data_IF_233500299571
#
_entry.id   IF_233500299571
#
_cell.length_a   1.000
_cell.length_b   1.000
_cell.length_c   1.000
_cell.angle_alpha   90.00
_cell.angle_beta   90.00
_cell.angle_gamma   90.00
#
_symmetry.space_group_name_H-M   'P 1'
#
loop_
_entity.id
_entity.type
_entity.pdbx_description
1 polymer ?
#
# COMPACT_ATOMS: atom_id res chain seq x y z
N UNK A 1 29.30 -15.26 -11.92
CA UNK A 1 28.11 -15.54 -11.78
C UNK A 1 27.19 -14.92 -10.68
N UNK A 2 26.56 -13.73 -10.68
CA UNK A 2 25.95 -13.06 -9.73
C UNK A 2 24.25 -13.39 -9.55
N UNK A 3 23.71 -14.28 -9.28
CA UNK A 3 22.43 -14.37 -9.04
C UNK A 3 22.48 -15.46 -7.63
N UNK A 4 22.09 -14.99 -6.59
CA UNK A 4 21.95 -15.99 -5.31
C UNK A 4 21.23 -15.04 -3.91
N UNK A 5 21.30 -14.35 -4.04
CA UNK A 5 20.66 -13.55 -2.63
C UNK A 5 19.34 -13.21 -2.82
N UNK A 6 18.23 -13.19 -4.42
CA UNK A 6 17.04 -12.88 -4.65
C UNK A 6 15.91 -14.71 -4.11
N UNK A 7 16.66 -15.48 -4.47
CA UNK A 7 16.52 -17.06 -4.15
C UNK A 7 16.72 -16.89 -2.56
N UNK A 8 17.76 -17.02 -1.86
CA UNK A 8 17.34 -16.92 -0.27
C UNK A 8 16.59 -15.68 0.27
N UNK A 9 16.58 -14.67 0.00
CA UNK A 9 15.02 -14.36 -0.05
C UNK A 9 13.93 -15.32 -0.31
N UNK A 10 13.33 -15.37 -1.06
CA UNK A 10 12.24 -16.38 -1.34
C UNK A 10 12.10 -17.75 -0.80
N UNK A 11 13.50 -18.08 -0.52
CA UNK A 11 13.69 -19.45 0.03
C UNK A 11 13.41 -19.06 1.87
N UNK A 12 13.67 -18.03 2.02
CA UNK A 12 13.55 -17.60 3.82
C UNK A 12 11.67 -17.17 3.86
N UNK A 13 11.42 -16.24 3.03
CA UNK A 13 10.06 -15.97 2.88
C UNK A 13 9.14 -17.21 2.96
N UNK A 14 9.18 -18.13 2.37
CA UNK A 14 8.21 -19.59 2.13
C UNK A 14 9.08 -20.43 3.36
N UNK A 15 10.22 -20.25 4.32
CA UNK A 15 10.29 -21.13 5.14
C UNK A 15 9.48 -20.54 6.99
N UNK A 16 9.40 -19.27 6.53
CA UNK A 16 8.20 -18.90 7.51
C UNK A 16 6.68 -19.31 7.58
N UNK A 17 6.58 -19.63 6.28
CA UNK A 17 4.87 -20.03 6.27
C UNK A 17 4.72 -21.44 7.07
N UNK A 18 5.44 -22.17 7.42
CA UNK A 18 4.84 -23.90 7.58
C UNK A 18 4.74 -23.95 8.99
N UNK A 19 4.82 -22.73 10.21
CA UNK A 19 4.99 -22.82 11.84
C UNK A 19 3.51 -22.18 11.79
N UNK A 20 2.76 -21.32 11.05
CA UNK A 20 1.28 -20.79 11.53
C UNK A 20 0.38 -21.92 12.11
N UNK A 21 0.27 -22.09 13.37
CA UNK A 21 -0.69 -21.94 14.28
C UNK A 21 -0.95 -21.12 14.16
N UNK A 22 -2.98 -21.24 14.13
CA UNK A 22 -3.96 -20.05 14.21
C UNK A 22 -3.77 -19.79 15.60
N UNK A 23 -2.45 -18.95 16.10
CA UNK A 23 -2.26 -18.36 17.53
C UNK A 23 -3.33 -16.87 17.91
N UNK A 24 -4.53 -17.34 18.15
CA UNK A 24 -5.82 -16.46 18.74
C UNK A 24 -5.49 -16.48 20.12
N UNK A 25 -4.79 -16.44 20.57
CA UNK A 25 -4.78 -16.32 21.88
C UNK A 25 -4.46 -15.54 22.88
N UNK A 26 -4.76 -15.20 23.91
CA UNK A 26 -4.30 -13.90 24.73
C UNK A 26 -3.25 -14.11 25.08
N UNK A 27 -2.66 -12.55 24.61
CA UNK A 27 -1.44 -12.14 25.12
C UNK A 27 -0.61 -12.76 23.79
N UNK A 28 -0.88 -12.98 22.57
CA UNK A 28 0.11 -12.84 21.79
C UNK A 28 -0.38 -11.55 20.87
N UNK A 29 0.57 -11.27 20.31
CA UNK A 29 0.77 -10.12 19.14
C UNK A 29 0.62 -10.82 17.70
N UNK A 30 0.22 -9.25 17.17
CA UNK A 30 -0.77 -9.53 15.43
C UNK A 30 0.18 -8.76 14.61
N UNK A 31 1.13 -9.40 14.07
CA UNK A 31 2.06 -8.23 13.20
C UNK A 31 1.21 -8.86 11.73
N UNK A 32 1.35 -7.41 11.14
CA UNK A 32 0.83 -7.63 9.65
C UNK A 32 1.05 -6.33 9.08
N UNK A 33 0.48 -6.48 7.70
CA UNK A 33 -0.47 -5.24 6.98
C UNK A 33 -0.39 -5.61 5.30
N UNK A 34 -0.14 -4.03 4.84
CA UNK A 34 -0.02 -4.65 3.19
C UNK A 34 0.50 -3.67 2.36
N UNK A 35 0.80 -3.76 1.34
CA UNK A 35 1.55 -3.12 0.19
C UNK A 35 0.66 -3.27 -0.99
N UNK A 36 0.16 -1.72 -1.29
CA UNK A 36 -0.50 -1.75 -2.61
C UNK A 36 0.44 -0.93 -3.96
N UNK A 37 0.13 -1.34 -4.92
CA UNK A 37 0.78 -0.57 -6.01
C UNK A 37 -0.40 -0.56 -7.31
N UNK A 38 -0.65 0.65 -7.84
CA UNK A 38 -2.01 0.58 -8.70
C UNK A 38 -1.07 1.31 -9.86
N UNK A 39 -1.79 1.28 -10.89
CA UNK A 39 -1.25 2.14 -12.06
C UNK A 39 -3.15 2.14 -13.23
N UNK A 40 -3.09 3.67 -13.65
CA UNK A 40 -4.10 3.25 -13.92
C UNK A 40 -4.13 4.73 -15.75
N UNK A 41 -4.79 4.40 -16.98
CA UNK A 41 -4.87 5.52 -17.86
C UNK A 41 -6.08 5.90 -18.01
N UNK A 42 -6.82 6.63 -17.62
CA UNK A 42 -8.17 7.32 -17.75
C UNK A 42 -8.02 7.31 -19.12
N UNK A 43 -8.92 7.16 -19.53
CA UNK A 43 -9.64 7.35 -20.99
C UNK A 43 -9.56 8.60 -21.43
N UNK A 44 -9.88 9.14 -20.94
CA UNK A 44 -9.87 10.92 -21.50
C UNK A 44 -9.22 11.65 -22.05
N UNK A 45 -9.93 12.57 -23.35
CA UNK A 45 -9.10 12.81 -24.41
C UNK A 45 -7.83 13.62 -24.01
N UNK A 46 -7.30 14.03 -22.72
CA UNK A 46 -6.01 14.25 -22.38
C UNK A 46 -5.09 12.83 -21.35
N UNK A 47 -3.67 13.05 -22.25
CA UNK A 47 -3.02 12.00 -21.47
C UNK A 47 -2.69 12.11 -19.75
N UNK A 48 -3.80 11.53 -19.14
CA UNK A 48 -3.41 11.34 -17.89
C UNK A 48 -3.05 10.01 -17.90
N UNK A 49 -1.65 10.13 -16.78
CA UNK A 49 -1.66 8.49 -15.59
C UNK A 49 -1.77 8.67 -14.72
N UNK A 50 -2.16 7.90 -13.84
CA UNK A 50 -1.89 7.78 -12.36
C UNK A 50 -1.40 6.58 -12.02
N UNK A 51 -0.77 6.76 -11.15
CA UNK A 51 0.51 6.12 -10.07
C UNK A 51 0.07 5.82 -8.82
N UNK A 52 -0.20 5.09 -8.47
CA UNK A 52 -0.57 4.71 -6.65
C UNK A 52 0.31 3.81 -5.96
N UNK A 53 1.03 4.24 -5.02
CA UNK A 53 1.83 3.39 -3.92
C UNK A 53 1.76 3.56 -2.27
N UNK A 54 1.46 2.47 -1.99
CA UNK A 54 0.68 2.34 -0.33
C UNK A 54 1.46 1.41 0.39
N UNK A 55 1.59 1.54 1.46
CA UNK A 55 1.77 0.59 2.80
C UNK A 55 1.16 1.57 3.85
N UNK A 56 0.76 -0.29 4.39
CA UNK A 56 -0.33 -0.11 5.83
C UNK A 56 0.47 -1.35 6.64
N UNK A 57 1.52 -0.86 7.50
CA UNK A 57 2.21 -2.00 8.66
C UNK A 57 0.77 -2.12 10.06
N UNK A 58 0.52 -2.83 10.13
CA UNK A 58 -0.44 -3.39 11.31
C UNK A 58 0.49 -3.89 12.58
N UNK A 59 -0.29 -3.37 13.65
CA UNK A 59 0.34 -4.35 15.09
C UNK A 59 -1.04 -4.53 15.70
N UNK A 60 -1.11 -5.38 16.47
CA UNK A 60 -2.36 -5.41 17.71
C UNK A 60 -1.73 -6.71 18.53
N UNK A 61 -2.67 -6.59 19.48
CA UNK A 61 -2.33 -7.42 20.75
C UNK A 61 -3.99 -8.15 20.92
N UNK A 62 -3.97 -9.56 21.34
CA UNK A 62 -4.88 -10.57 21.64
C UNK A 62 -5.47 -10.18 22.95
N UNK A 63 -5.84 -9.06 23.20
CA UNK A 63 -7.02 -9.15 24.40
C UNK A 63 -7.40 -10.00 25.54
N UNK A 64 -7.89 -10.56 24.91
CA UNK A 64 -8.90 -12.12 25.46
C UNK A 64 -8.48 -13.30 24.00
N UNK A 65 -9.10 -14.76 24.35
CA UNK A 65 -8.98 -15.83 23.06
C UNK A 65 -9.84 -14.93 22.01
N UNK A 66 -9.24 -15.28 20.93
CA UNK A 66 -10.26 -14.36 19.45
C UNK A 66 -10.45 -12.78 19.45
N UNK A 67 -10.00 -12.12 20.02
CA UNK A 67 -10.35 -10.71 20.29
C UNK A 67 -8.68 -9.98 20.05
N UNK A 68 -8.90 -9.42 19.22
CA UNK A 68 -7.58 -8.61 18.98
C UNK A 68 -7.94 -6.94 18.71
N UNK A 69 -6.73 -6.36 19.55
CA UNK A 69 -7.21 -4.52 19.26
C UNK A 69 -5.77 -4.56 18.76
N UNK A 70 -5.96 -3.52 18.23
CA UNK A 70 -4.24 -2.98 17.54
C UNK A 70 -4.76 -1.71 16.80
N UNK A 71 -3.92 -1.60 15.90
CA UNK A 71 -3.77 -0.22 14.96
C UNK A 71 -2.97 -0.41 13.79
N UNK A 72 -3.00 0.53 12.89
CA UNK A 72 -2.72 0.07 11.38
C UNK A 72 -2.37 1.75 11.02
N UNK A 73 -0.79 1.78 10.74
CA UNK A 73 -0.54 2.76 10.15
C UNK A 73 -0.64 2.74 8.69
N UNK A 74 -0.56 3.80 7.88
CA UNK A 74 -1.15 4.20 6.54
C UNK A 74 -0.14 5.27 5.63
N UNK A 75 0.56 4.81 4.97
CA UNK A 75 1.16 5.88 4.25
C UNK A 75 0.88 5.34 2.80
N UNK A 76 -0.19 6.51 2.08
CA UNK A 76 -0.06 6.24 0.26
C UNK A 76 0.69 7.63 -0.22
N UNK A 77 1.03 7.34 -1.82
CA UNK A 77 1.39 8.31 -2.22
C UNK A 77 0.75 8.02 -3.79
N UNK A 78 -0.02 9.35 -3.97
CA UNK A 78 -0.77 9.14 -5.39
C UNK A 78 0.03 10.24 -6.37
N UNK A 79 0.33 9.99 -7.85
CA UNK A 79 0.89 10.93 -8.68
C UNK A 79 0.19 10.49 -9.79
N UNK A 80 -0.45 11.47 -10.44
CA UNK A 80 -1.58 11.97 -11.76
C UNK A 80 -0.27 12.81 -12.18
N UNK A 81 0.43 12.37 -13.51
CA UNK A 81 1.00 13.09 -14.75
C UNK A 81 0.12 12.90 -15.91
N UNK A 82 0.52 14.04 -16.48
CA UNK A 82 0.08 14.61 -17.80
C UNK A 82 0.58 15.20 -18.55
N UNK A 83 0.24 15.52 -20.21
CA UNK A 83 1.16 16.61 -20.82
C UNK A 83 0.02 17.35 -21.91
N UNK A 84 0.74 18.29 -22.39
CA UNK A 84 -0.18 19.28 -23.12
C UNK A 84 0.98 18.96 -24.63
N UNK A 85 0.22 18.76 -25.85
CA UNK A 85 1.38 18.97 -26.99
C UNK A 85 0.99 20.35 -27.43
N UNK A 86 1.95 21.08 -27.66
CA UNK A 86 1.50 22.80 -28.20
C UNK A 86 2.50 22.81 -29.54
N UNK A 87 2.55 23.50 -30.23
CA UNK A 87 2.97 23.76 -31.07
C UNK A 87 5.25 24.35 -30.83
N UNK A 88 5.33 24.35 -29.58
CA UNK A 88 6.48 25.11 -29.49
C UNK A 88 7.15 23.97 -28.62
N UNK A 89 6.74 22.74 -28.00
CA UNK A 89 6.91 21.64 -26.90
C UNK A 89 6.10 21.09 -26.77
N UNK A 90 6.48 19.86 -25.42
CA UNK A 90 5.48 19.61 -24.78
C UNK A 90 5.37 20.34 -22.96
N UNK A 91 4.21 20.51 -22.87
CA UNK A 91 3.48 21.02 -21.32
C UNK A 91 3.41 20.07 -20.61
N UNK A 92 4.66 19.32 -19.82
CA UNK A 92 4.39 18.30 -18.87
C UNK A 92 3.28 19.08 -17.52
N UNK A 93 2.71 18.61 -16.66
CA UNK A 93 1.83 18.63 -15.57
C UNK A 93 1.57 17.49 -14.36
N UNK A 94 1.39 17.69 -13.41
CA UNK A 94 1.45 16.86 -12.62
C UNK A 94 0.98 17.23 -10.97
N UNK A 95 0.32 16.40 -10.50
CA UNK A 95 -0.41 16.48 -9.40
C UNK A 95 0.39 15.57 -8.29
N UNK A 96 0.86 15.69 -7.36
CA UNK A 96 1.24 14.63 -6.46
C UNK A 96 0.51 14.88 -4.85
N UNK A 97 -0.62 13.37 -4.42
CA UNK A 97 -0.87 13.83 -2.99
C UNK A 97 -0.05 12.46 -2.34
N UNK A 98 0.26 12.97 -0.98
CA UNK A 98 0.99 12.08 -0.02
C UNK A 98 -0.68 12.04 1.12
N UNK A 99 -0.77 10.74 1.62
CA UNK A 99 -1.35 10.52 2.41
C UNK A 99 -0.50 9.89 3.78
N UNK A 100 -1.00 9.82 5.30
CA UNK A 100 -0.65 9.19 5.89
C UNK A 100 -1.39 9.57 7.36
N UNK A 101 -1.47 8.15 7.51
CA UNK A 101 -2.88 7.82 9.00
C UNK A 101 -2.80 6.86 9.99
N UNK A 102 -3.52 6.98 10.61
CA UNK A 102 -3.63 6.07 12.11
C UNK A 102 -4.89 5.45 11.90
N UNK A 103 -5.20 4.24 12.29
CA UNK A 103 -6.21 3.55 12.10
C UNK A 103 -6.55 2.39 13.17
N UNK A 104 -6.99 2.69 14.13
CA UNK A 104 -6.95 1.93 15.74
C UNK A 104 -8.02 0.69 14.81
N UNK A 105 -8.02 -0.33 15.69
CA UNK A 105 -9.30 -1.31 15.15
C UNK A 105 -9.38 -2.45 16.18
N UNK A 106 -10.42 -3.34 15.94
CA UNK A 106 -10.90 -4.12 16.66
C UNK A 106 -11.04 -5.51 15.88
N UNK A 107 -10.51 -6.40 16.39
CA UNK A 107 -10.78 -7.76 15.37
C UNK A 107 -11.40 -9.13 16.01
N UNK A 108 -12.29 -9.57 15.54
CA UNK A 108 -12.98 -10.96 16.23
C UNK A 108 -12.36 -11.95 15.21
N UNK A 109 -12.07 -13.36 15.75
CA UNK A 109 -11.65 -14.54 15.32
C UNK A 109 -12.85 -16.13 15.62
N UNK A 110 -13.39 -15.98 14.62
CA UNK A 110 -14.15 -17.05 14.85
C UNK A 110 -13.97 -18.48 14.05
N UNK A 111 -14.24 -19.49 14.61
CA UNK A 111 -13.46 -20.81 13.61
C UNK A 111 -14.57 -21.61 13.24
N UNK A 112 -14.47 -21.94 12.01
CA UNK A 112 -15.07 -22.37 10.80
C UNK A 112 -14.81 -24.02 10.94
N UNK A 113 -13.67 -24.31 10.51
CA UNK A 113 -12.94 -25.86 10.10
C UNK A 113 -11.65 -25.40 11.05
N UNK A 114 -11.00 -27.15 10.92
CA UNK A 114 -9.70 -27.00 11.84
C UNK A 114 -8.49 -26.63 11.76
N UNK A 115 -8.47 -25.89 10.36
CA UNK A 115 -7.02 -24.74 9.86
C UNK A 115 -7.87 -23.81 9.57
N UNK A 116 -9.12 -23.18 9.38
CA UNK A 116 -9.76 -22.32 8.95
C UNK A 116 -10.57 -21.25 9.89
N UNK A 117 -9.99 -19.70 9.98
CA UNK A 117 -10.87 -19.36 10.83
C UNK A 117 -11.14 -17.72 10.36
N UNK A 118 -12.33 -17.69 10.03
CA UNK A 118 -12.87 -16.03 9.46
C UNK A 118 -12.81 -15.13 10.44
N UNK A 119 -12.32 -13.65 9.92
CA UNK A 119 -12.39 -12.48 11.14
C UNK A 119 -13.44 -11.24 10.65
N UNK A 120 -13.85 -11.39 11.70
CA UNK A 120 -14.13 -9.93 11.25
C UNK A 120 -13.74 -8.66 11.72
N UNK A 121 -13.31 -7.61 11.14
CA UNK A 121 -12.17 -5.97 11.48
C UNK A 121 -13.07 -4.86 11.55
N UNK A 122 -13.24 -4.39 12.31
CA UNK A 122 -13.63 -3.00 12.27
C UNK A 122 -12.80 -2.22 12.53
N UNK A 123 -12.61 -0.85 12.14
CA UNK A 123 -11.53 0.05 12.40
C UNK A 123 -12.50 1.63 12.06
N UNK A 124 -11.33 2.42 12.45
CA UNK A 124 -11.74 3.97 11.92
C UNK A 124 -10.15 4.59 11.85
N UNK A 125 -10.76 5.43 10.57
CA UNK A 125 -9.78 6.07 10.32
C UNK A 125 -9.39 7.15 10.43
N UNK A 126 -8.16 7.56 10.66
CA UNK A 126 -7.92 9.30 10.70
C UNK A 126 -6.77 9.49 9.99
N UNK A 127 -6.63 10.51 9.01
CA UNK A 127 -5.76 10.79 7.82
C UNK A 127 -5.42 11.96 7.69
N UNK A 128 -4.38 12.40 7.41
CA UNK A 128 -3.40 14.09 7.25
C UNK A 128 -2.92 13.61 5.46
N UNK A 129 -3.52 14.95 4.41
CA UNK A 129 -3.39 14.48 3.32
C UNK A 129 -2.33 15.96 2.88
N UNK A 130 -1.04 15.76 2.08
CA UNK A 130 -0.84 17.04 1.35
C UNK A 130 -0.86 16.72 -0.16
N UNK A 131 -1.18 17.56 -0.49
CA UNK A 131 -1.09 17.90 -2.29
C UNK A 131 0.27 18.92 -2.90
N UNK A 132 1.11 18.56 -3.35
CA UNK A 132 1.50 19.54 -4.34
C UNK A 132 1.53 19.60 -5.77
N UNK A 133 1.48 20.83 -7.19
CA UNK A 133 1.35 20.57 -8.17
C UNK A 133 2.39 21.18 -8.74
N UNK A 134 2.65 20.74 -10.28
CA UNK A 134 3.92 20.81 -10.81
C UNK A 134 3.34 21.41 -12.35
N UNK A 135 4.10 22.29 -13.08
CA UNK A 135 4.04 22.60 -14.39
C UNK A 135 5.81 22.67 -14.82
N UNK A 136 5.88 22.17 -16.15
CA UNK A 136 7.09 21.77 -16.73
C UNK A 136 6.96 21.83 -18.23
N UNK A 137 7.68 23.32 -18.72
CA UNK A 137 8.26 23.09 -20.32
C UNK A 137 9.18 22.47 -20.65
N UNK A 138 9.19 21.37 -21.52
CA UNK A 138 10.34 21.17 -22.08
C UNK A 138 10.24 21.56 -23.33
N UNK A 139 11.16 21.93 -24.24
CA UNK A 139 11.67 22.88 -25.10
C UNK A 139 11.81 21.58 -26.37
N UNK A 140 11.66 21.66 -27.64
CA UNK A 140 11.81 20.71 -28.82
C UNK A 140 13.77 21.03 -28.54
N UNK A 141 14.01 19.37 -28.28
CA UNK A 141 15.73 19.33 -28.87
C UNK A 141 16.01 20.36 -30.14
N UNK A 142 16.76 20.62 -30.50
CA UNK A 142 16.99 20.85 -32.14
C UNK A 142 17.81 19.73 -32.74
N UNK A 143 16.98 19.38 -34.26
CA UNK A 143 17.41 18.22 -35.00
C UNK A 143 19.17 18.29 -35.03
N UNK A 144 19.51 17.18 -34.93
CA UNK A 144 20.88 16.77 -35.07
C UNK A 144 21.37 16.89 -36.34
#
# INVERSE_FOLDING_TARGET
>A
MKMKSKLFIMAALCAIAFKSNAQTEKGKFLLGGSVNFSTSKPNDQLPNKKTTFGLAPRVGYLVSDNWAVGSTLTYNISKTEGYISASDGEINYGDQYIYYGISPFVRYYTRIADNFKFFGDFNVNASLGTQNKWMSMEKPEPPQ
#
